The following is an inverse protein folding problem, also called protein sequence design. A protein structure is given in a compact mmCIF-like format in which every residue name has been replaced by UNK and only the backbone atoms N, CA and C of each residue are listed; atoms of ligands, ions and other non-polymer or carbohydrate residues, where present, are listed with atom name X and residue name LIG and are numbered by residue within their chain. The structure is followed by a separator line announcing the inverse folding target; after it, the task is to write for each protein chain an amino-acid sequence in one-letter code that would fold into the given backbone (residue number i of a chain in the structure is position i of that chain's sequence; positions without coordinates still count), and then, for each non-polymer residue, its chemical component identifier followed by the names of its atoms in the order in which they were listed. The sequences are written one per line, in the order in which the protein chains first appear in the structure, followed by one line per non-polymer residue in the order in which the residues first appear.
data_IF_055128831688
#
_entry.id   IF_055128831688
#
_cell.length_a   1.000
_cell.length_b   1.000
_cell.length_c   1.000
_cell.angle_alpha   90.00
_cell.angle_beta   90.00
_cell.angle_gamma   90.00
#
_symmetry.space_group_name_H-M   'P 1'
#
loop_
_entity.id
_entity.type
_entity.pdbx_description
1 polymer ?
#
# COMPACT_ATOMS: atom_id res chain seq x y z
N UNK A 1 -1.10 -10.03 1.86
CA UNK A 1 -2.13 -9.68 2.53
C UNK A 1 -2.87 -8.15 2.16
N UNK A 2 -2.55 -7.24 2.76
CA UNK A 2 -3.53 -6.21 2.59
C UNK A 2 -3.28 -5.83 0.65
N UNK A 3 -2.46 -6.59 -0.28
CA UNK A 3 -1.83 -6.00 -1.65
C UNK A 3 -3.05 -6.94 -2.40
N UNK A 4 -3.68 -7.41 -1.35
CA UNK A 4 -4.32 -8.92 -1.60
C UNK A 4 -5.74 -9.15 -1.79
N UNK A 5 -6.16 -8.80 -0.34
CA UNK A 5 -7.80 -8.80 0.66
C UNK A 5 -8.16 -7.39 0.59
N UNK A 6 -7.37 -6.27 0.38
CA UNK A 6 -8.09 -4.97 0.98
C UNK A 6 -7.39 -4.82 2.24
N UNK A 7 -7.58 -3.47 2.95
CA UNK A 7 -7.62 -3.27 3.86
C UNK A 7 -8.49 -3.16 4.48
N UNK A 8 -9.89 -2.65 4.06
CA UNK A 8 -11.22 -2.35 4.69
C UNK A 8 -11.41 -3.88 4.61
N UNK A 9 -11.68 -4.50 3.81
CA UNK A 9 -12.22 -6.60 4.38
C UNK A 9 -11.35 -7.22 5.32
N UNK A 10 -9.86 -6.68 5.58
CA UNK A 10 -9.72 -7.11 6.71
C UNK A 10 -10.15 -6.55 7.77
N UNK A 11 -10.86 -7.60 8.76
CA UNK A 11 -10.65 -7.14 10.60
C UNK A 11 -9.96 -6.90 11.45
N UNK A 12 -9.64 -6.39 12.06
CA UNK A 12 -8.28 -5.92 12.93
C UNK A 12 -7.40 -6.58 13.27
N UNK A 13 -8.59 -8.39 14.25
CA UNK A 13 -7.82 -9.07 14.57
C UNK A 13 -7.73 -10.18 13.27
N UNK A 14 -8.17 -10.37 12.31
CA UNK A 14 -7.40 -11.23 11.00
C UNK A 14 -6.04 -10.20 10.96
N UNK A 15 -6.01 -8.66 10.89
CA UNK A 15 -4.52 -8.38 10.50
C UNK A 15 -3.53 -8.16 11.58
N UNK A 16 -3.68 -8.54 12.52
CA UNK A 16 -2.92 -8.82 13.99
C UNK A 16 -2.32 -10.42 14.24
N UNK A 17 -3.77 -11.19 13.74
CA UNK A 17 -3.32 -12.52 13.62
C UNK A 17 -2.13 -12.96 12.57
N UNK A 18 -2.28 -12.26 11.14
CA UNK A 18 -1.74 -12.25 10.16
C UNK A 18 -0.20 -11.49 10.39
N UNK A 19 -0.10 -10.78 11.20
CA UNK A 19 1.51 -10.38 11.63
C UNK A 19 2.33 -10.82 12.55
N UNK A 20 1.64 -12.08 13.40
CA UNK A 20 2.23 -12.65 14.38
C UNK A 20 3.09 -11.95 15.38
N UNK A 21 2.30 -10.44 15.52
CA UNK A 21 2.52 -9.67 16.83
C UNK A 21 1.30 -9.72 17.68
N UNK A 22 1.91 -10.20 18.99
CA UNK A 22 0.64 -10.15 20.00
C UNK A 22 -0.29 -8.56 20.34
N UNK A 23 -1.28 -9.03 20.33
CA UNK A 23 -2.59 -8.07 20.51
C UNK A 23 -1.95 -7.09 21.60
N UNK A 24 -1.24 -7.07 22.66
CA UNK A 24 -0.73 -5.90 23.33
C UNK A 24 -0.06 -4.90 23.02
N UNK A 25 1.24 -5.94 22.11
CA UNK A 25 2.45 -5.21 21.11
C UNK A 25 1.51 -3.94 20.08
N UNK A 26 0.72 -4.78 19.29
CA UNK A 26 0.15 -3.87 18.35
C UNK A 26 -1.12 -2.91 18.85
N UNK A 27 -1.50 -2.74 20.21
CA UNK A 27 -2.41 -1.29 20.79
C UNK A 27 -1.07 -0.61 21.41
N UNK A 28 0.20 -1.24 21.66
CA UNK A 28 1.02 -0.23 22.04
C UNK A 28 1.58 0.74 20.82
N UNK A 29 1.83 0.07 20.03
CA UNK A 29 2.13 0.69 18.61
C UNK A 29 1.30 1.41 18.05
N UNK A 30 -0.01 1.16 17.75
CA UNK A 30 -1.21 1.92 17.31
C UNK A 30 -2.17 2.05 18.32
N UNK A 31 -2.96 3.26 18.11
CA UNK A 31 -4.37 3.64 19.34
C UNK A 31 -5.42 3.17 18.74
N UNK A 32 -5.47 2.46 17.07
CA UNK A 32 -6.84 2.38 16.95
C UNK A 32 -6.58 1.74 15.47
N UNK A 33 -7.36 0.62 15.11
CA UNK A 33 -6.88 0.09 13.84
C UNK A 33 -6.92 1.50 12.39
N UNK A 34 -7.36 3.07 12.74
CA UNK A 34 -7.45 3.77 11.33
C UNK A 34 -6.34 4.44 11.39
N UNK A 35 -5.72 4.66 12.54
CA UNK A 35 -4.42 5.13 12.66
C UNK A 35 -3.48 3.87 12.19
N UNK A 36 -3.57 2.72 12.27
CA UNK A 36 -2.62 1.58 11.82
C UNK A 36 -2.89 1.58 10.14
N UNK A 37 -4.07 2.06 9.92
CA UNK A 37 -4.29 2.20 8.31
C UNK A 37 -3.42 3.02 7.57
N UNK A 38 -3.90 4.90 8.64
CA UNK A 38 -2.97 5.93 8.38
C UNK A 38 -1.72 5.37 7.84
N UNK A 39 -0.89 4.98 9.02
CA UNK A 39 0.51 4.50 8.77
C UNK A 39 1.04 3.07 7.58
N UNK A 40 0.16 2.75 7.20
CA UNK A 40 0.55 1.97 6.28
C UNK A 40 0.45 2.58 5.10
N UNK A 41 -0.34 3.54 4.92
CA UNK A 41 -0.37 4.16 3.88
C UNK A 41 0.52 5.41 3.56
N UNK A 42 1.11 5.96 4.54
CA UNK A 42 1.85 6.28 5.00
C UNK A 42 3.39 5.95 4.02
N UNK A 43 3.46 4.53 4.63
CA UNK A 43 4.28 3.47 4.70
C UNK A 43 4.78 3.20 3.16
N UNK A 44 3.53 3.12 2.43
CA UNK A 44 3.25 2.15 0.87
C UNK A 44 3.52 3.60 0.08
N UNK A 45 3.09 4.93 0.93
CA UNK A 45 3.52 6.09 0.06
C UNK A 45 5.00 6.22 -0.01
N UNK A 46 5.57 6.38 1.02
CA UNK A 46 7.35 6.26 1.06
C UNK A 46 7.90 5.22 0.11
N UNK A 47 7.45 4.18 0.02
CA UNK A 47 7.87 2.79 -0.24
C UNK A 47 7.69 2.90 -2.36
N UNK A 48 6.61 3.76 -2.90
CA UNK A 48 5.88 4.00 -3.76
C UNK A 48 7.16 5.16 -4.52
N UNK A 49 6.82 6.46 -3.51
CA UNK A 49 7.78 7.05 -4.26
C UNK A 49 9.53 7.04 -4.47
N UNK A 50 9.98 6.30 -3.20
CA UNK A 50 11.67 5.56 -3.77
C UNK A 50 11.36 4.81 -5.02
N UNK A 51 10.31 4.14 -5.20
CA UNK A 51 10.38 3.48 -6.45
C UNK A 51 10.47 3.51 -8.04
N UNK A 52 9.41 4.87 -7.88
CA UNK A 52 9.28 6.08 -8.84
C UNK A 52 10.81 6.62 -9.29
N UNK A 53 11.16 7.50 -7.67
CA UNK A 53 13.08 7.79 -7.85
C UNK A 53 13.73 6.92 -8.61
N UNK A 54 13.75 5.59 -8.11
CA UNK A 54 14.90 4.90 -8.37
C UNK A 54 14.89 4.86 -10.24
N UNK A 55 13.37 4.58 -10.66
CA UNK A 55 13.70 4.89 -12.03
C UNK A 55 13.45 6.43 -13.10
N UNK A 56 13.15 6.91 -12.63
CA UNK A 56 12.47 8.28 -12.69
C UNK A 56 13.50 9.63 -13.25
N UNK A 57 14.31 9.02 -11.97
CA UNK A 57 15.45 10.43 -11.72
C UNK A 57 16.89 9.73 -12.28
N UNK A 58 17.26 8.45 -13.12
CA UNK A 58 17.91 7.79 -13.44
C UNK A 58 18.81 8.91 -14.65
N UNK A 59 19.04 9.77 -14.30
CA UNK A 59 19.63 10.73 -15.49
C UNK A 59 21.06 10.12 -16.63
N UNK A 60 21.43 9.03 -16.31
CA UNK A 60 21.89 8.08 -17.19
C UNK A 60 21.01 7.19 -18.27
N UNK A 61 20.12 7.53 -17.87
CA UNK A 61 18.84 6.61 -19.10
C UNK A 61 18.04 7.40 -19.98
N UNK A 62 17.67 7.48 -21.14
CA UNK A 62 16.61 8.30 -21.79
C UNK A 62 15.12 8.60 -21.12
N UNK A 63 14.60 9.42 -21.38
CA UNK A 63 13.69 9.28 -19.97
C UNK A 63 12.55 8.53 -20.58
N UNK A 64 12.28 8.85 -21.78
CA UNK A 64 10.98 7.52 -22.21
C UNK A 64 11.23 6.17 -21.73
N UNK A 65 12.59 5.52 -21.69
CA UNK A 65 13.21 4.16 -21.47
C UNK A 65 13.12 4.33 -19.98
N UNK A 66 13.31 5.21 -19.14
CA UNK A 66 12.84 4.84 -17.25
C UNK A 66 11.61 4.84 -17.47
N UNK A 67 10.43 4.98 -17.89
CA UNK A 67 8.58 5.34 -18.36
C UNK A 67 8.79 3.60 -18.32
N UNK A 68 9.50 3.04 -19.46
CA UNK A 68 9.32 1.85 -19.94
C UNK A 68 9.86 0.96 -18.99
N UNK A 69 10.82 1.25 -18.38
CA UNK A 69 11.46 0.31 -17.34
C UNK A 69 10.68 0.71 -16.22
N UNK A 70 10.39 1.36 -15.53
CA UNK A 70 9.10 1.44 -14.70
C UNK A 70 7.90 0.39 -14.74
N UNK A 71 7.48 0.76 -16.01
CA UNK A 71 6.26 -0.09 -16.03
C UNK A 71 6.48 -1.33 -16.29
N UNK A 72 7.68 -2.01 -16.91
CA UNK A 72 8.10 -3.55 -16.98
C UNK A 72 8.23 -3.99 -15.55
N UNK A 73 9.28 -3.07 -14.48
CA UNK A 73 9.29 -3.55 -13.16
C UNK A 73 7.86 -3.84 -12.22
N UNK A 74 7.09 -2.83 -12.53
CA UNK A 74 5.76 -2.94 -12.44
C UNK A 74 5.33 -4.23 -12.78
N UNK A 75 5.18 -4.45 -13.94
CA UNK A 75 4.56 -5.86 -14.21
C UNK A 75 4.98 -7.30 -13.60
N UNK A 76 6.91 -7.18 -13.64
CA UNK A 76 7.25 -8.09 -13.33
C UNK A 76 7.33 -8.60 -11.73
N UNK A 77 6.73 -7.52 -10.57
CA UNK A 77 6.30 -7.52 -9.89
C UNK A 77 5.08 -8.01 -9.54
N UNK A 78 3.86 -7.51 -10.07
CA UNK A 78 2.97 -8.46 -10.06
C UNK A 78 2.75 -9.89 -10.57
N UNK A 79 3.55 -10.18 -12.04
CA UNK A 79 3.46 -11.63 -12.21
C UNK A 79 4.57 -12.58 -11.15
N UNK A 80 4.97 -12.21 -10.35
CA UNK A 80 6.29 -12.80 -9.43
C UNK A 80 4.94 -13.37 -8.22
N UNK A 81 3.58 -12.45 -7.94
CA UNK A 81 2.19 -13.03 -6.99
C UNK A 81 1.44 -13.84 -8.28
N UNK A 82 1.75 -13.84 -9.29
CA UNK A 82 0.59 -14.44 -10.13
C UNK A 82 -0.79 -13.54 -10.01
N UNK A 83 -0.40 -12.09 -10.30
CA UNK A 83 -1.10 -10.95 -10.42
C UNK A 83 -1.99 -11.05 -9.36
N UNK A 84 -2.38 -11.87 -8.24
CA UNK A 84 -2.87 -12.11 -7.10
C UNK A 84 -3.08 -10.71 -6.00
N UNK A 85 -1.44 -9.39 -6.52
CA UNK A 85 -1.33 -8.66 -5.49
C UNK A 85 -1.53 -7.36 -6.77
N UNK A 86 -2.29 -6.49 -6.31
CA UNK A 86 -2.07 -5.42 -7.33
C UNK A 86 -1.64 -4.20 -6.66
N UNK A 87 -2.05 -2.55 -6.99
CA UNK A 87 -1.68 -1.47 -6.22
C UNK A 87 -2.36 -1.41 -4.68
N UNK A 88 -1.45 -1.11 -3.57
CA UNK A 88 -1.68 -1.01 -2.33
C UNK A 88 -3.01 0.47 -2.59
N UNK A 89 -2.38 1.51 -3.22
CA UNK A 89 -3.47 2.45 -3.11
C UNK A 89 -4.35 2.53 -3.96
N UNK A 90 -4.27 1.93 -5.23
CA UNK A 90 -5.75 1.49 -5.90
C UNK A 90 -6.77 0.75 -5.25
N UNK A 91 -6.63 -0.50 -4.65
CA UNK A 91 -6.84 -1.01 -3.82
C UNK A 91 -7.71 -0.15 -2.50
N UNK A 92 -6.96 0.09 -1.98
CA UNK A 92 -7.29 1.15 -0.81
C UNK A 92 -8.34 2.62 -1.53
N UNK A 93 -8.34 2.96 -2.07
CA UNK A 93 -8.79 4.30 -3.03
C UNK A 93 -10.56 3.68 -3.65
N UNK A 94 -10.45 2.57 -4.17
CA UNK A 94 -12.01 2.11 -4.61
C UNK A 94 -12.31 1.41 -3.47
N UNK A 95 -11.94 1.04 -2.26
CA UNK A 95 -12.68 0.60 -1.02
C UNK A 95 -13.09 1.84 0.03
N UNK A 96 -11.93 3.36 -0.34
CA UNK A 96 -12.30 4.52 0.34
C UNK A 96 -13.53 4.91 -0.12
N UNK A 97 -14.60 4.62 -1.16
CA UNK A 97 -15.86 5.12 -1.61
C UNK A 97 -16.58 4.50 -1.52
N UNK A 98 -16.88 3.26 -0.65
CA UNK A 98 -17.81 2.66 0.36
C UNK A 98 -17.75 3.66 1.89
N UNK A 99 -17.59 4.55 1.94
CA UNK A 99 -17.86 5.22 2.95
C UNK A 99 -18.79 6.41 3.13
N UNK A 100 -19.41 6.28 3.46
CA UNK A 100 -20.61 7.75 3.57
C UNK A 100 -19.68 8.84 4.56
N UNK A 101 -19.20 9.97 3.08
CA UNK A 101 -18.74 10.82 3.40
C UNK A 101 -18.63 11.37 5.08
N UNK A 102 -17.52 11.20 5.56
CA UNK A 102 -17.23 11.62 7.40
C UNK A 102 -15.98 11.74 7.11
N UNK A 103 -15.34 13.14 6.40
CA UNK A 103 -14.53 14.26 6.41
C UNK A 103 -14.98 15.20 7.52
N UNK A 104 -14.78 15.68 8.32
CA UNK A 104 -15.16 17.14 9.32
C UNK A 104 -14.76 18.09 8.30
N UNK A 105 -15.53 19.13 8.12
CA UNK A 105 -14.92 20.12 7.31
C UNK A 105 -14.19 21.02 8.77
N UNK A 106 -13.26 21.34 8.90
CA UNK A 106 -11.97 22.18 9.47
C UNK A 106 -10.64 22.82 8.86
#
# INVERSE_FOLDING_TARGET
MLTETGYLAAGIDAVIKNIAVPKGSFYHCFKSKEAFGIAVLAAYGDFFAHKLDKFLLDDAVPPLERMAAFVRHAGQGMEKFQFRRGCLVGNLLQEARCYPRRFPNG
#
